data_IF_648295895991
#
_entry.id   IF_648295895991
#
_cell.length_a   1.000
_cell.length_b   1.000
_cell.length_c   1.000
_cell.angle_alpha   90.00
_cell.angle_beta   90.00
_cell.angle_gamma   90.00
#
_symmetry.space_group_name_H-M   'P 1'
#
loop_
_entity.id
_entity.type
_entity.pdbx_description
1 polymer ?
#
# COMPACT_ATOMS: atom_id res chain seq x y z
N UNK A 1 94.21 26.12 -28.47
CA UNK A 1 92.62 26.64 -29.87
C UNK A 1 91.79 25.47 -29.43
N UNK A 2 90.77 25.77 -28.92
CA UNK A 2 89.57 24.64 -28.36
C UNK A 2 88.35 25.58 -27.77
N UNK A 3 88.49 26.85 -27.51
CA UNK A 3 87.43 27.27 -26.29
C UNK A 3 86.34 27.50 -27.36
N UNK A 4 86.51 27.68 -28.27
CA UNK A 4 85.47 27.71 -28.86
C UNK A 4 84.32 26.63 -29.18
N UNK A 5 84.95 25.65 -29.18
CA UNK A 5 84.14 23.85 -29.25
C UNK A 5 83.60 23.53 -28.08
N UNK A 6 84.09 24.14 -27.09
CA UNK A 6 83.76 23.77 -25.51
C UNK A 6 82.40 24.79 -25.36
N UNK A 7 82.49 25.69 -26.00
CA UNK A 7 81.60 27.04 -25.78
C UNK A 7 80.22 26.83 -26.50
N UNK A 8 80.10 25.41 -27.71
CA UNK A 8 79.36 25.60 -28.65
C UNK A 8 78.69 24.09 -27.87
N UNK A 9 78.94 23.22 -27.26
CA UNK A 9 78.75 21.75 -26.70
C UNK A 9 78.05 22.36 -25.25
N UNK A 10 78.53 23.72 -24.51
CA UNK A 10 78.34 24.01 -23.29
C UNK A 10 76.92 24.72 -23.96
N UNK A 11 76.56 25.57 -24.98
CA UNK A 11 75.53 25.83 -25.49
C UNK A 11 74.32 25.04 -25.61
N UNK A 12 74.85 23.75 -26.60
CA UNK A 12 73.78 23.07 -26.83
C UNK A 12 73.24 22.05 -25.74
N UNK A 13 74.03 21.94 -24.70
CA UNK A 13 73.58 21.23 -23.64
C UNK A 13 72.48 22.29 -22.32
N UNK A 14 72.58 23.79 -22.92
CA UNK A 14 72.07 24.43 -21.89
C UNK A 14 70.53 24.16 -22.69
N UNK A 15 70.39 24.46 -24.19
CA UNK A 15 69.55 24.38 -25.18
C UNK A 15 68.39 22.92 -24.73
N UNK A 16 68.99 21.72 -24.36
CA UNK A 16 68.84 20.76 -24.14
C UNK A 16 67.82 20.59 -23.04
N UNK A 17 68.73 21.21 -21.74
CA UNK A 17 68.61 21.03 -20.95
C UNK A 17 67.15 22.30 -20.59
N UNK A 18 66.67 23.11 -21.59
CA UNK A 18 65.46 24.33 -21.29
C UNK A 18 64.23 23.64 -22.11
N UNK A 19 64.82 22.51 -23.24
CA UNK A 19 63.91 22.10 -24.01
C UNK A 19 62.81 20.74 -23.19
N UNK A 20 64.22 19.98 -22.49
CA UNK A 20 63.41 19.04 -21.28
C UNK A 20 62.80 19.98 -19.81
N UNK A 21 63.14 20.70 -19.78
CA UNK A 21 62.59 21.75 -18.64
C UNK A 21 60.54 21.84 -19.43
N UNK A 22 60.78 22.44 -20.39
CA UNK A 22 59.39 22.83 -21.07
C UNK A 22 58.54 21.80 -21.69
N UNK A 23 59.61 20.70 -21.55
CA UNK A 23 58.44 19.41 -21.77
C UNK A 23 57.93 18.55 -20.26
N UNK A 24 58.48 18.83 -18.96
CA UNK A 24 58.45 18.27 -17.80
C UNK A 24 57.37 19.48 -17.46
N UNK A 25 57.25 20.94 -17.60
CA UNK A 25 56.25 21.80 -17.75
C UNK A 25 54.99 21.42 -17.94
N UNK A 26 55.46 20.86 -19.42
CA UNK A 26 53.60 20.38 -20.11
C UNK A 26 53.32 19.29 -19.64
N UNK A 27 54.16 18.07 -19.31
CA UNK A 27 53.66 16.93 -18.66
C UNK A 27 53.24 17.38 -17.55
N UNK A 28 53.47 18.25 -16.73
CA UNK A 28 52.88 18.60 -15.53
C UNK A 28 51.75 18.69 -15.27
N UNK A 29 51.01 19.46 -16.65
CA UNK A 29 49.88 20.17 -16.95
C UNK A 29 48.64 19.49 -17.36
N UNK A 30 49.30 18.39 -17.91
CA UNK A 30 49.05 16.92 -18.43
C UNK A 30 48.26 16.40 -17.17
N UNK A 31 48.78 16.31 -16.52
CA UNK A 31 48.98 15.35 -15.45
C UNK A 31 47.84 16.23 -14.33
N UNK A 32 48.17 16.79 -14.34
CA UNK A 32 46.92 17.95 -13.40
C UNK A 32 45.45 18.02 -14.15
N UNK A 33 45.56 17.90 -15.33
CA UNK A 33 44.13 17.98 -16.72
C UNK A 33 43.37 16.64 -16.22
N UNK A 34 44.35 15.97 -16.29
CA UNK A 34 43.86 14.11 -16.16
C UNK A 34 43.31 14.20 -14.97
N UNK A 35 43.79 14.14 -13.84
CA UNK A 35 43.70 14.07 -12.54
C UNK A 35 42.24 15.49 -12.34
N UNK A 36 41.71 15.77 -12.62
CA UNK A 36 40.78 16.80 -12.74
C UNK A 36 39.52 15.87 -13.39
N UNK A 37 39.85 15.30 -14.62
CA UNK A 37 38.84 14.20 -15.19
C UNK A 37 38.64 13.35 -14.52
N UNK A 38 39.94 12.69 -13.83
CA UNK A 38 39.35 11.40 -13.27
C UNK A 38 38.45 11.75 -11.75
N UNK A 39 39.23 13.43 -11.41
CA UNK A 39 38.05 12.50 -10.09
C UNK A 39 36.76 13.40 -10.53
N UNK A 40 36.37 14.11 -11.59
CA UNK A 40 34.83 14.75 -11.78
C UNK A 40 34.66 13.07 -12.78
N UNK A 41 35.41 12.31 -13.18
CA UNK A 41 34.88 10.99 -13.61
C UNK A 41 34.18 9.82 -12.89
N UNK A 42 35.37 9.95 -11.30
CA UNK A 42 34.54 9.25 -10.14
C UNK A 42 33.43 9.65 -9.49
N UNK A 43 33.85 10.99 -9.11
CA UNK A 43 32.15 11.93 -8.87
C UNK A 43 30.80 11.43 -9.72
N UNK A 44 30.85 11.79 -10.61
CA UNK A 44 29.86 10.95 -11.52
C UNK A 44 29.76 9.72 -11.34
N UNK A 45 30.51 8.79 -11.49
CA UNK A 45 30.14 7.73 -11.11
C UNK A 45 29.33 7.01 -9.57
N UNK A 46 30.06 7.45 -8.96
CA UNK A 46 29.20 7.46 -7.25
C UNK A 46 28.07 8.35 -7.56
N UNK A 47 27.42 9.52 -8.21
CA UNK A 47 25.90 10.44 -8.20
C UNK A 47 25.26 9.09 -8.74
N UNK A 48 25.91 8.30 -10.02
CA UNK A 48 24.86 7.43 -10.55
C UNK A 48 24.41 6.35 -9.69
N UNK A 49 25.38 6.05 -8.91
CA UNK A 49 25.61 4.61 -7.95
C UNK A 49 24.44 4.80 -6.77
N UNK A 50 24.92 6.17 -6.32
CA UNK A 50 23.64 6.44 -5.61
C UNK A 50 22.37 7.03 -5.64
N UNK A 51 22.35 7.46 -7.00
CA UNK A 51 21.15 7.64 -7.77
C UNK A 51 20.10 6.88 -7.63
N UNK A 52 21.29 5.42 -8.44
CA UNK A 52 20.25 3.95 -8.58
C UNK A 52 19.70 3.69 -7.18
N UNK A 53 20.20 3.80 -6.53
CA UNK A 53 20.26 3.30 -4.62
C UNK A 53 18.70 3.80 -4.55
N UNK A 54 18.78 5.26 -4.55
CA UNK A 54 17.57 6.38 -4.49
C UNK A 54 16.00 5.63 -4.81
N UNK A 55 16.59 5.15 -6.20
CA UNK A 55 15.34 4.85 -7.22
C UNK A 55 14.84 3.20 -6.85
N UNK A 56 15.99 3.07 -6.82
CA UNK A 56 15.82 1.30 -5.83
C UNK A 56 15.28 1.18 -4.50
N UNK A 57 15.69 2.07 -3.80
CA UNK A 57 14.55 1.99 -2.57
C UNK A 57 13.32 2.33 -2.66
N UNK A 58 12.78 3.78 -3.74
CA UNK A 58 11.70 4.56 -3.20
C UNK A 58 10.65 3.55 -4.50
N UNK A 59 11.85 2.10 -5.01
CA UNK A 59 10.50 1.39 -6.20
C UNK A 59 10.09 0.16 -5.03
N UNK A 60 10.87 0.15 -4.13
CA UNK A 60 10.63 -1.27 -3.06
C UNK A 60 9.35 -0.43 -1.95
N UNK A 61 9.64 0.91 -1.36
CA UNK A 61 8.47 1.58 -0.91
C UNK A 61 7.67 1.78 -1.84
N UNK A 62 7.25 2.39 -2.71
CA UNK A 62 5.96 2.08 -3.46
C UNK A 62 5.45 0.08 -3.81
N UNK A 63 6.69 -0.20 -4.24
CA UNK A 63 6.00 -1.71 -3.77
C UNK A 63 4.88 -2.30 -2.41
N UNK A 64 6.28 -2.08 -1.47
CA UNK A 64 5.25 -2.10 -0.10
C UNK A 64 4.14 -1.21 0.24
N UNK A 65 4.02 -0.43 -0.30
CA UNK A 65 2.74 0.50 -0.14
C UNK A 65 1.92 -0.06 -1.21
N UNK A 66 1.44 -0.30 -2.49
CA UNK A 66 0.78 -1.00 -3.58
C UNK A 66 0.36 -2.78 -2.89
N UNK A 67 1.68 -2.91 -1.62
CA UNK A 67 0.93 -4.37 -1.50
C UNK A 67 0.70 -4.21 -0.36
N UNK A 68 0.57 -2.89 0.63
CA UNK A 68 -0.02 -3.17 2.14
C UNK A 68 -1.73 -2.35 1.40
N UNK A 69 -2.26 -1.78 0.41
CA UNK A 69 -3.11 -1.32 -0.09
C UNK A 69 -3.68 -2.29 -0.49
N UNK A 70 -3.27 -3.21 -1.16
CA UNK A 70 -4.15 -4.96 -1.87
C UNK A 70 -4.54 -5.30 -0.42
N UNK A 71 -3.72 -5.36 0.38
CA UNK A 71 -3.25 -6.43 1.64
C UNK A 71 -5.01 -5.76 2.44
N UNK A 72 -5.32 -4.32 2.57
CA UNK A 72 -5.98 -3.50 3.29
C UNK A 72 -7.14 -3.60 3.00
N UNK A 73 -7.01 -3.51 1.55
CA UNK A 73 -8.76 -3.97 0.54
C UNK A 73 -9.21 -5.34 0.79
N UNK A 74 -8.34 -6.25 0.23
CA UNK A 74 -8.93 -7.95 0.87
C UNK A 74 -9.03 -7.82 2.47
N UNK A 75 -8.63 -7.25 2.73
CA UNK A 75 -9.05 -7.26 3.95
C UNK A 75 -10.69 -7.00 4.65
N UNK A 76 -10.50 -5.76 3.73
CA UNK A 76 -12.01 -5.06 3.88
C UNK A 76 -13.26 -5.20 3.52
N UNK A 77 -13.09 -6.67 2.06
CA UNK A 77 -13.62 -7.35 1.33
C UNK A 77 -13.59 -8.00 2.29
N UNK A 78 -13.02 -9.23 2.84
CA UNK A 78 -13.30 -10.05 3.97
C UNK A 78 -14.34 -9.83 5.03
N UNK A 79 -14.12 -8.98 5.52
CA UNK A 79 -14.84 -8.10 6.81
C UNK A 79 -16.71 -8.24 6.22
N UNK A 80 -16.32 -7.19 4.96
CA UNK A 80 -17.74 -6.80 4.62
C UNK A 80 -18.33 -8.40 4.16
N UNK A 81 -17.89 -8.86 3.51
CA UNK A 81 -18.43 -10.25 3.31
C UNK A 81 -19.06 -11.41 4.64
N UNK A 82 -18.17 -11.02 5.57
CA UNK A 82 -18.38 -11.70 6.73
C UNK A 82 -19.83 -10.84 7.33
N UNK A 83 -20.10 -9.68 7.76
CA UNK A 83 -20.61 -8.85 7.96
C UNK A 83 -22.02 -9.40 7.22
N UNK A 84 -22.02 -9.35 5.85
CA UNK A 84 -22.97 -9.87 5.13
C UNK A 84 -23.93 -11.14 5.08
N UNK A 85 -22.84 -12.31 5.40
CA UNK A 85 -23.10 -13.12 5.85
C UNK A 85 -24.00 -13.61 7.13
N UNK A 86 -23.34 -12.35 8.22
CA UNK A 86 -23.81 -12.58 9.45
C UNK A 86 -25.70 -12.13 9.42
N UNK A 87 -25.31 -10.80 8.55
CA UNK A 87 -26.82 -10.04 8.55
C UNK A 87 -27.71 -11.35 7.63
N UNK A 88 -27.50 -12.33 6.70
CA UNK A 88 -28.45 -13.40 6.03
C UNK A 88 -28.38 -14.10 6.71
N UNK A 89 -27.72 -14.46 7.92
CA UNK A 89 -28.03 -15.70 9.54
C UNK A 89 -28.99 -15.02 10.17
N UNK A 90 -28.83 -13.60 10.66
CA UNK A 90 -30.04 -13.07 11.48
C UNK A 90 -30.62 -13.00 10.74
N UNK A 91 -31.02 -12.90 9.45
CA UNK A 91 -32.49 -12.40 8.64
C UNK A 91 -33.05 -14.11 8.87
N UNK A 92 -32.36 -15.29 8.46
CA UNK A 92 -32.86 -16.01 8.23
C UNK A 92 -33.35 -16.87 10.08
N UNK A 93 -33.07 -16.42 11.42
CA UNK A 93 -32.53 -16.76 12.20
C UNK A 93 -34.70 -15.91 12.93
N UNK A 94 -34.74 -14.97 12.19
CA UNK A 94 -35.21 -13.77 12.39
C UNK A 94 -36.85 -14.33 11.98
N UNK A 95 -36.73 -15.05 10.32
CA UNK A 95 -38.09 -15.87 9.59
C UNK A 95 -37.75 -17.18 10.74
N UNK A 96 -37.28 -17.52 10.92
CA UNK A 96 -37.98 -19.06 11.78
C UNK A 96 -38.45 -18.64 13.28
N UNK A 97 -38.37 -17.62 13.72
CA UNK A 97 -38.61 -17.18 14.84
C UNK A 97 -40.06 -16.52 14.73
N UNK A 98 -40.09 -16.10 13.60
CA UNK A 98 -41.50 -15.54 13.18
C UNK A 98 -42.37 -17.17 12.58
N UNK A 99 -42.16 -18.06 12.21
CA UNK A 99 -42.78 -19.22 11.72
C UNK A 99 -43.02 -19.90 12.99
N UNK A 100 -42.10 -20.08 13.95
CA UNK A 100 -42.31 -20.82 15.29
C UNK A 100 -43.50 -20.04 16.02
N UNK A 101 -43.61 -18.54 16.13
CA UNK A 101 -44.51 -18.07 16.35
C UNK A 101 -45.77 -18.18 16.17
N UNK A 102 -45.72 -18.34 14.39
CA UNK A 102 -47.00 -18.59 13.80
C UNK A 102 -47.48 -19.75 14.42
N UNK A 103 -46.77 -20.70 14.34
CA UNK A 103 -46.86 -22.47 14.15
C UNK A 103 -47.47 -22.32 15.75
N UNK A 104 -47.33 -22.04 16.87
CA UNK A 104 -47.32 -21.58 17.75
C UNK A 104 -48.52 -21.37 18.24
N UNK A 105 -49.11 -20.16 17.70
CA UNK A 105 -50.20 -19.17 18.08
C UNK A 105 -51.28 -19.98 17.04
N UNK A 106 -51.43 -20.87 16.12
CA UNK A 106 -52.50 -21.90 15.25
C UNK A 106 -53.26 -22.23 16.38
N UNK A 107 -54.60 -21.76 16.88
CA UNK A 107 -55.33 -22.48 17.28
C UNK A 107 -56.06 -23.32 16.52
N UNK A 108 -57.43 -24.41 17.27
CA UNK A 108 -58.46 -25.15 16.05
C UNK A 108 -58.95 -24.29 14.89
N UNK A 109 -59.39 -23.16 14.87
CA UNK A 109 -60.20 -22.44 14.47
C UNK A 109 -59.25 -21.20 13.28
N UNK A 110 -58.64 -20.50 13.99
CA UNK A 110 -57.89 -19.07 13.17
C UNK A 110 -56.34 -18.88 14.16
N UNK A 111 -56.05 -18.40 13.77
CA UNK A 111 -54.05 -17.67 14.40
C UNK A 111 -55.04 -17.06 15.66
N UNK A 112 -54.61 -17.32 16.68
CA UNK A 112 -54.39 -16.21 17.78
C UNK A 112 -53.26 -14.63 17.62
N UNK A 113 -54.11 -13.58 17.32
CA UNK A 113 -52.71 -12.58 16.82
C UNK A 113 -52.53 -11.91 18.27
N UNK A 114 -53.08 -12.35 19.68
CA UNK A 114 -52.53 -11.82 20.89
C UNK A 114 -51.35 -12.61 21.58
N UNK A 115 -51.35 -13.43 20.93
CA UNK A 115 -50.68 -14.90 21.61
C UNK A 115 -49.25 -14.70 20.63
N UNK A 116 -49.13 -13.85 19.19
CA UNK A 116 -48.27 -14.16 18.16
C UNK A 116 -47.88 -12.90 18.49
N UNK A 117 -48.85 -11.58 18.72
CA UNK A 117 -47.63 -10.21 19.01
C UNK A 117 -47.30 -10.05 20.45
N UNK A 118 -47.77 -11.17 21.44
CA UNK A 118 -46.63 -10.64 22.87
C UNK A 118 -45.46 -11.79 22.40
N UNK A 119 -45.36 -13.09 21.55
CA UNK A 119 -44.45 -13.35 20.83
C UNK A 119 -43.11 -12.46 20.02
N UNK A 120 -43.81 -12.08 19.44
CA UNK A 120 -42.99 -11.02 18.03
C UNK A 120 -42.15 -10.16 18.92
N UNK A 121 -43.58 -9.51 19.86
CA UNK A 121 -42.44 -8.41 20.46
C UNK A 121 -41.69 -8.74 22.00
N UNK A 122 -41.46 -9.51 22.33
CA UNK A 122 -40.29 -10.12 23.31
C UNK A 122 -39.48 -10.67 22.03
N UNK A 123 -39.49 -11.38 21.24
CA UNK A 123 -38.37 -11.36 20.59
C UNK A 123 -37.86 -10.42 19.61
N UNK A 124 -38.62 -8.92 19.51
CA UNK A 124 -38.25 -8.07 18.86
C UNK A 124 -37.60 -7.11 20.08
N UNK A 125 -37.43 -7.42 21.86
CA UNK A 125 -36.77 -7.13 22.50
C UNK A 125 -35.21 -7.36 23.07
N UNK A 126 -35.27 -9.11 22.28
CA UNK A 126 -34.04 -9.79 22.23
C UNK A 126 -33.00 -9.58 21.50
N UNK A 127 -33.37 -8.89 20.19
CA UNK A 127 -32.68 -8.91 19.28
C UNK A 127 -32.27 -7.06 19.07
N UNK A 128 -30.79 -6.95 18.75
CA UNK A 128 -29.86 -5.74 18.91
C UNK A 128 -30.35 -5.02 18.11
N UNK A 129 -30.02 -3.79 18.57
CA UNK A 129 -30.17 -2.65 17.50
C UNK A 129 -29.22 -2.17 16.59
N UNK A 130 -28.06 -2.98 16.98
CA UNK A 130 -26.80 -2.04 15.87
C UNK A 130 -25.95 -3.99 15.48
N UNK A 131 -25.51 -3.41 14.25
CA UNK A 131 -24.48 -3.90 13.77
C UNK A 131 -25.38 -5.19 13.27
N UNK A 132 -24.77 -6.65 12.75
CA UNK A 132 -25.45 -7.81 11.85
C UNK A 132 -26.90 -8.11 12.45
N UNK A 133 -27.20 -7.51 13.78
CA UNK A 133 -28.09 -8.14 14.93
C UNK A 133 -29.94 -7.49 14.15
N UNK A 134 -29.07 -5.62 13.97
CA UNK A 134 -30.17 -5.38 13.45
C UNK A 134 -31.32 -5.71 12.52
N UNK A 135 -30.58 -6.49 11.44
CA UNK A 135 -31.43 -6.99 10.37
C UNK A 135 -32.30 -8.25 10.84
N UNK A 136 -32.53 -8.30 12.34
CA UNK A 136 -33.53 -9.32 12.90
C UNK A 136 -34.81 -8.25 13.18
N UNK A 137 -34.22 -7.30 13.97
CA UNK A 137 -35.62 -6.05 14.09
C UNK A 137 -36.57 -6.13 12.93
N UNK A 138 -35.66 -5.45 11.99
CA UNK A 138 -36.55 -5.33 10.44
C UNK A 138 -37.39 -6.10 9.86
N UNK A 139 -36.99 -7.33 9.86
CA UNK A 139 -37.39 -8.54 9.74
C UNK A 139 -38.63 -9.37 10.17
N UNK A 140 -38.29 -9.47 11.78
CA UNK A 140 -39.13 -9.37 12.39
C UNK A 140 -41.05 -8.72 12.38
N UNK A 141 -40.15 -7.08 11.99
CA UNK A 141 -41.37 -6.59 11.86
C UNK A 141 -42.07 -6.09 10.74
N UNK A 142 -41.27 -6.29 9.62
CA UNK A 142 -41.50 -6.75 8.56
C UNK A 142 -42.75 -7.89 8.47
N UNK A 143 -42.12 -9.04 8.71
CA UNK A 143 -42.89 -10.55 8.49
C UNK A 143 -44.15 -10.64 9.28
N UNK A 144 -43.81 -9.88 10.88
CA UNK A 144 -44.97 -10.07 11.13
C UNK A 144 -46.32 -8.95 10.88
N UNK A 145 -46.18 -8.19 9.98
CA UNK A 145 -47.06 -7.35 9.56
C UNK A 145 -47.70 -8.14 8.28
N UNK A 146 -47.07 -8.50 7.73
CA UNK A 146 -47.54 -9.59 6.78
C UNK A 146 -48.39 -11.04 6.80
N UNK A 147 -48.05 -11.98 8.61
CA UNK A 147 -48.74 -12.59 8.91
C UNK A 147 -50.41 -11.61 9.54
N UNK A 148 -50.61 -10.39 9.74
CA UNK A 148 -51.45 -9.77 10.66
C UNK A 148 -52.02 -9.38 9.39
N UNK A 149 -52.02 -9.30 7.93
CA UNK A 149 -52.48 -8.97 7.00
C UNK A 149 -52.76 -7.69 6.81
N UNK A 150 -51.73 -6.88 7.80
CA UNK A 150 -51.62 -5.00 7.70
C UNK A 150 -50.48 -5.32 6.44
N UNK A 151 -51.06 -5.03 5.21
CA UNK A 151 -50.22 -4.87 4.02
C UNK A 151 -50.04 -3.21 4.16
N UNK A 152 -48.22 -3.28 3.51
CA UNK A 152 -47.56 -1.75 3.78
C UNK A 152 -48.12 -0.27 3.12
#
# INVERSE_FOLDING_TARGET
MDVTADQTLAQELLKDLRETQIKLEAARTEAASLKVLLALRTHQHDQAWQDGRRLAAALEDAEARTKAATEQDAARENTASAEAVAMADERTEAVRTVLSAVLASIGQRALDRRRFQEMIARAGREAPDQGPGAARHAVLLTEARRVLGIAE
#
